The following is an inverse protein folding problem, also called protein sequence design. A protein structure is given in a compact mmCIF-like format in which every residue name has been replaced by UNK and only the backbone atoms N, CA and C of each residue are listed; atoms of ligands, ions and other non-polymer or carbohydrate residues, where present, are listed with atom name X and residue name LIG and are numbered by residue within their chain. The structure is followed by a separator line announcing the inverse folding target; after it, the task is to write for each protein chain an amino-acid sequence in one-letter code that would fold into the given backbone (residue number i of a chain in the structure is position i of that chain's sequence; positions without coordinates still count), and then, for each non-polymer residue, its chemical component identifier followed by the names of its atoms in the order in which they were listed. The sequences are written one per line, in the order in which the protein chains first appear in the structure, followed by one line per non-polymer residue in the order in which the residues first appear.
data_IF_967264043393
#
_entry.id   IF_967264043393
#
_cell.length_a   1.000
_cell.length_b   1.000
_cell.length_c   1.000
_cell.angle_alpha   90.00
_cell.angle_beta   90.00
_cell.angle_gamma   90.00
#
_symmetry.space_group_name_H-M   'P 1'
#
loop_
_entity.id
_entity.type
_entity.pdbx_description
1 polymer ?
#
# COMPACT_ATOMS: atom_id res chain seq x y z
N UNK A 1 19.24 13.65 4.30
CA UNK A 1 18.31 13.21 3.50
C UNK A 1 18.09 11.83 4.27
N UNK A 2 17.37 11.07 4.39
CA UNK A 2 16.88 9.84 5.10
C UNK A 2 16.81 9.27 3.75
N UNK A 3 17.30 8.06 3.10
CA UNK A 3 16.61 6.81 2.41
C UNK A 3 15.28 6.43 3.04
N UNK A 4 14.36 6.04 2.18
CA UNK A 4 12.86 5.24 2.73
C UNK A 4 12.83 4.31 1.45
N UNK A 5 12.51 3.47 1.99
CA UNK A 5 11.97 2.03 1.08
C UNK A 5 10.27 2.52 0.93
N UNK A 6 10.04 2.27 -0.24
CA UNK A 6 8.83 2.42 -0.82
C UNK A 6 8.21 0.68 -0.77
N UNK A 7 6.87 0.74 -0.25
CA UNK A 7 6.74 -0.62 -0.36
C UNK A 7 4.67 -0.46 -0.78
N UNK A 8 4.71 -1.18 -1.87
CA UNK A 8 2.92 -0.99 -2.17
C UNK A 8 2.10 -1.45 -1.03
N UNK A 9 1.34 -0.44 -1.38
CA UNK A 9 -0.21 -1.21 -0.27
C UNK A 9 -0.84 -2.44 -0.28
N UNK A 10 -0.66 -2.92 -1.54
CA UNK A 10 -0.94 -4.22 -2.19
C UNK A 10 -0.52 -5.37 -1.47
N UNK A 11 0.71 -4.84 -1.25
CA UNK A 11 1.87 -6.07 -1.01
C UNK A 11 1.71 -6.89 0.17
N UNK A 12 1.67 -7.90 0.83
CA UNK A 12 1.45 -8.59 2.15
C UNK A 12 2.32 -8.38 3.08
N UNK A 13 1.58 -7.09 4.13
CA UNK A 13 2.59 -6.81 5.76
C UNK A 13 3.54 -7.30 5.87
N UNK A 14 3.76 -8.42 5.73
CA UNK A 14 4.60 -9.95 6.24
C UNK A 14 6.04 -9.23 5.63
N UNK A 15 6.26 -8.63 4.08
CA UNK A 15 7.11 -8.56 3.80
C UNK A 15 8.14 -6.85 4.67
N UNK A 16 7.08 -6.06 5.08
CA UNK A 16 7.61 -4.95 5.50
C UNK A 16 8.27 -5.53 7.22
N UNK A 17 7.66 -6.54 7.89
CA UNK A 17 7.68 -7.24 8.92
C UNK A 17 9.67 -8.04 8.93
N UNK A 18 9.36 -8.68 7.53
CA UNK A 18 10.66 -9.32 7.67
C UNK A 18 11.84 -8.53 7.16
N UNK A 19 12.01 -7.34 6.32
CA UNK A 19 12.76 -6.36 6.14
C UNK A 19 13.52 -5.54 7.95
N UNK A 20 12.08 -5.60 8.21
CA UNK A 20 12.56 -4.72 9.58
C UNK A 20 13.05 -6.04 11.05
N UNK A 21 13.16 -7.04 10.44
CA UNK A 21 13.66 -8.44 10.99
C UNK A 21 15.27 -8.25 10.95
N UNK A 22 15.48 -7.98 9.80
CA UNK A 22 16.66 -7.83 9.22
C UNK A 22 17.73 -6.96 9.74
N UNK A 23 17.10 -5.62 9.40
CA UNK A 23 17.16 -4.20 9.98
C UNK A 23 16.26 -3.18 10.18
N UNK A 24 16.34 -2.66 11.83
CA UNK A 24 15.09 -2.30 12.73
C UNK A 24 15.89 -0.63 11.60
N UNK A 25 16.67 -0.25 11.19
CA UNK A 25 16.74 1.48 11.31
C UNK A 25 16.47 1.49 9.90
N UNK A 26 16.15 0.63 8.65
CA UNK A 26 15.12 0.10 7.47
C UNK A 26 13.59 1.28 7.52
N UNK A 27 13.72 2.43 6.98
CA UNK A 27 12.59 3.18 6.87
C UNK A 27 11.48 2.82 6.06
N UNK A 28 10.31 2.42 6.55
CA UNK A 28 9.18 1.75 4.85
C UNK A 28 8.46 2.48 5.10
N UNK A 29 7.52 3.60 4.26
CA UNK A 29 6.19 3.51 3.68
C UNK A 29 5.59 3.42 3.01
N UNK A 30 4.48 2.65 3.37
CA UNK A 30 3.34 1.84 2.45
C UNK A 30 2.63 2.64 1.55
N UNK A 31 2.67 2.72 -0.02
CA UNK A 31 2.51 3.53 -1.08
C UNK A 31 1.27 3.20 -1.62
N UNK A 32 0.04 3.47 -1.57
CA UNK A 32 -1.01 3.40 -2.59
C UNK A 32 -1.33 5.05 -3.67
N UNK A 33 -1.72 4.34 -4.33
CA UNK A 33 -2.77 5.54 -5.20
C UNK A 33 -3.57 6.51 -4.47
N UNK A 34 -3.57 7.68 -4.10
CA UNK A 34 -4.54 8.50 -3.74
C UNK A 34 -5.84 8.76 -3.85
N UNK A 35 -5.96 8.77 -5.38
CA UNK A 35 -7.08 8.63 -6.16
C UNK A 35 -8.27 7.10 -6.05
N UNK A 36 -7.23 6.08 -6.06
CA UNK A 36 -8.07 4.63 -5.76
C UNK A 36 -8.54 4.72 -3.93
N UNK A 37 -9.07 3.36 -4.37
CA UNK A 37 -9.38 3.09 -2.81
C UNK A 37 -8.54 2.20 -1.69
N UNK A 38 -8.58 2.73 -0.59
CA UNK A 38 -7.83 1.96 0.39
C UNK A 38 -7.66 0.92 0.46
N UNK A 39 -6.54 0.05 0.63
CA UNK A 39 -6.40 -1.45 0.72
C UNK A 39 -7.54 -1.84 1.89
N UNK A 40 -8.56 -2.81 2.03
CA UNK A 40 -9.26 -3.00 2.61
C UNK A 40 -10.67 -2.18 2.81
N UNK A 41 -10.65 -1.32 1.52
CA UNK A 41 -12.26 -1.13 1.35
C UNK A 41 -13.37 -2.46 0.82
N UNK A 42 -14.83 -1.90 1.08
CA UNK A 42 -15.74 -3.25 0.14
C UNK A 42 -15.43 -3.72 -0.80
N UNK A 43 -15.53 -4.75 -1.05
CA UNK A 43 -15.98 -5.19 -2.43
C UNK A 43 -17.16 -3.67 -3.44
N UNK A 44 -18.73 -3.57 -2.68
CA UNK A 44 -18.94 -3.20 -3.25
C UNK A 44 -19.02 -1.57 -3.78
N UNK A 45 -18.21 -0.76 -2.60
CA UNK A 45 -17.52 0.39 -2.56
C UNK A 45 -16.07 0.40 -3.85
N UNK A 46 -15.01 -0.59 -3.86
CA UNK A 46 -14.28 -0.60 -5.17
C UNK A 46 -15.59 -1.10 -6.09
N UNK A 47 -16.38 -1.48 -6.51
CA UNK A 47 -17.03 -1.59 -7.99
C UNK A 47 -17.64 -0.29 -8.62
N UNK A 48 -18.11 0.73 -7.31
CA UNK A 48 -18.49 1.75 -8.19
C UNK A 48 -17.14 2.57 -8.24
N UNK A 49 -16.08 2.40 -7.44
CA UNK A 49 -14.47 3.15 -8.16
C UNK A 49 -14.51 2.80 -9.56
N UNK A 50 -14.69 1.58 -9.65
CA UNK A 50 -14.08 0.71 -11.03
C UNK A 50 -15.67 1.80 -12.35
N UNK A 51 -16.73 1.78 -11.56
CA UNK A 51 -17.92 2.36 -12.94
C UNK A 51 -17.27 3.90 -12.96
N UNK A 52 -16.99 4.14 -11.91
CA UNK A 52 -16.49 5.68 -12.24
C UNK A 52 -15.03 6.33 -12.87
N UNK A 53 -14.23 4.92 -13.16
CA UNK A 53 -12.94 5.65 -13.79
C UNK A 53 -12.53 4.51 -14.63
N UNK A 54 -13.63 3.59 -15.33
CA UNK A 54 -13.52 3.17 -16.61
C UNK A 54 -14.58 4.02 -17.79
N UNK A 55 -15.58 4.33 -17.01
CA UNK A 55 -16.30 5.67 -17.88
C UNK A 55 -15.78 6.70 -17.75
#
# INVERSE_FOLDING_TARGET
MKVRFLLDENLSPKLKIAVLRLNARIDILRVGDPDAPLSGTQDPDVLQYLERVIN
#
